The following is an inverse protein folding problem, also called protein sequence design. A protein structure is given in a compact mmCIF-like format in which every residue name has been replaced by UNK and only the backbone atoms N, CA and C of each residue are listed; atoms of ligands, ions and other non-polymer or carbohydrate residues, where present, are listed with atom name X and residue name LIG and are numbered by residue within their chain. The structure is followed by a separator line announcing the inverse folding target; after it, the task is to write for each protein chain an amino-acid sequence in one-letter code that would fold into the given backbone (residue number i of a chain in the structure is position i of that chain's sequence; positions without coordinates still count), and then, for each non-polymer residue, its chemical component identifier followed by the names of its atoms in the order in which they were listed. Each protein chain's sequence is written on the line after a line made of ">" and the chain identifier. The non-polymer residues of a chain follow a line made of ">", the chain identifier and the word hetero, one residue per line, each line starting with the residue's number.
data_IF_244763159329
#
_entry.id   IF_244763159329
#
_cell.length_a   1.000
_cell.length_b   1.000
_cell.length_c   1.000
_cell.angle_alpha   90.00
_cell.angle_beta   90.00
_cell.angle_gamma   90.00
#
_symmetry.space_group_name_H-M   'P 1'
#
loop_
_entity.id
_entity.type
_entity.pdbx_description
1 polymer ?
#
# COMPACT_ATOMS: atom_id res chain seq x y z
N UNK A 1 18.38 -4.25 -6.67
CA UNK A 1 18.82 -5.18 -6.13
C UNK A 1 18.97 -4.90 -4.41
N UNK A 2 20.15 -4.37 -4.30
CA UNK A 2 19.81 -4.27 -3.00
C UNK A 2 18.91 -3.93 -1.94
N UNK A 3 17.86 -3.33 -2.62
CA UNK A 3 16.71 -3.34 -1.57
C UNK A 3 15.68 -4.46 -1.20
N UNK A 4 16.02 -5.44 -2.73
CA UNK A 4 14.84 -6.69 -2.58
C UNK A 4 15.76 -7.95 -1.84
N UNK A 5 17.19 -7.30 -1.63
CA UNK A 5 17.89 -8.39 -0.70
C UNK A 5 17.52 -7.92 0.60
N UNK A 6 17.24 -6.28 1.14
CA UNK A 6 16.79 -6.50 2.60
C UNK A 6 15.52 -6.64 2.54
N UNK A 7 15.06 -6.70 1.43
CA UNK A 7 13.51 -7.05 1.87
C UNK A 7 13.10 -8.48 2.33
N UNK A 8 13.75 -9.41 1.05
CA UNK A 8 13.56 -10.97 1.24
C UNK A 8 14.77 -11.45 2.61
N UNK A 9 15.41 -10.42 3.00
CA UNK A 9 16.24 -10.50 4.41
C UNK A 9 15.00 -10.74 5.52
N UNK A 10 14.75 -9.59 5.55
CA UNK A 10 13.63 -8.69 6.66
C UNK A 10 12.19 -9.84 6.43
N UNK A 11 11.55 -10.71 5.51
CA UNK A 11 10.88 -11.77 5.54
C UNK A 11 11.53 -13.05 6.09
N UNK A 12 12.63 -12.94 5.41
CA UNK A 12 13.06 -14.51 6.16
C UNK A 12 13.73 -14.62 7.75
N UNK A 13 13.22 -13.53 8.54
CA UNK A 13 13.21 -12.83 9.74
C UNK A 13 12.02 -12.84 10.49
N UNK A 14 11.14 -13.37 9.79
CA UNK A 14 9.56 -13.02 10.02
C UNK A 14 9.06 -11.10 10.52
N UNK A 15 10.11 -10.84 9.94
CA UNK A 15 9.56 -9.07 10.39
C UNK A 15 8.40 -8.32 9.31
N UNK A 16 8.21 -9.26 8.15
CA UNK A 16 7.05 -8.64 7.60
C UNK A 16 5.44 -9.86 7.52
N UNK A 17 4.83 -9.47 7.63
CA UNK A 17 3.11 -9.76 7.81
C UNK A 17 2.60 -10.24 6.46
N UNK A 18 2.70 -9.04 5.29
CA UNK A 18 2.58 -9.23 4.15
C UNK A 18 2.90 -8.58 3.11
N UNK A 19 3.51 -8.97 1.96
CA UNK A 19 4.22 -7.92 0.95
C UNK A 19 3.03 -8.11 -0.44
N UNK A 20 3.10 -7.51 -1.38
CA UNK A 20 2.28 -7.11 -2.37
C UNK A 20 3.00 -6.28 -3.44
N UNK A 21 3.49 -6.76 -4.52
CA UNK A 21 3.47 -5.62 -5.52
C UNK A 21 2.61 -4.80 -6.47
N UNK A 22 2.83 -3.91 -6.74
CA UNK A 22 2.75 -3.06 -6.83
C UNK A 22 2.36 -2.62 -8.30
N UNK A 23 1.06 -3.65 -9.08
CA UNK A 23 1.16 -3.40 -10.19
C UNK A 23 0.23 -2.92 -10.80
N UNK A 24 -1.11 -3.53 -11.96
CA UNK A 24 -2.02 -2.81 -12.24
C UNK A 24 -2.91 -2.22 -11.39
N UNK A 25 -3.01 -0.91 -11.60
CA UNK A 25 -3.75 0.35 -11.23
C UNK A 25 -2.71 0.61 -9.77
N UNK A 26 -1.79 0.42 -10.12
CA UNK A 26 -0.70 1.22 -8.93
C UNK A 26 -1.39 1.23 -7.56
N UNK A 27 -0.36 1.58 -6.76
CA UNK A 27 -0.65 1.86 -5.15
C UNK A 27 -1.96 1.95 -4.38
N UNK A 28 -3.30 2.97 -5.14
CA UNK A 28 -4.43 2.80 -4.95
C UNK A 28 -4.99 1.02 -5.00
N UNK A 29 -4.85 0.49 -6.19
CA UNK A 29 -5.89 -0.88 -6.11
C UNK A 29 -5.26 -1.74 -5.27
N UNK A 30 -3.84 -2.10 -5.25
CA UNK A 30 -2.67 -2.82 -4.25
C UNK A 30 -3.69 -2.34 -2.88
N UNK A 31 -3.49 -1.17 -2.49
CA UNK A 31 -4.08 -0.90 -1.12
C UNK A 31 -5.66 -1.47 -0.94
N UNK A 32 -6.35 -1.02 -1.41
CA UNK A 32 -7.69 -1.50 -1.65
C UNK A 32 -7.71 -3.47 -1.54
N UNK A 33 -6.67 -4.19 -2.19
CA UNK A 33 -6.58 -5.65 -2.47
C UNK A 33 -6.54 -6.15 -1.30
N UNK A 34 -5.26 -5.73 -0.67
CA UNK A 34 -4.98 -5.99 0.27
C UNK A 34 -6.04 -5.77 1.79
N UNK A 35 -6.71 -5.16 1.83
CA UNK A 35 -7.98 -5.23 2.90
C UNK A 35 -9.16 -5.97 2.58
N UNK A 36 -9.15 -6.33 1.28
CA UNK A 36 -10.66 -7.61 0.75
C UNK A 36 -10.05 -8.59 1.35
N UNK A 37 -8.97 -9.56 1.19
CA UNK A 37 -8.81 -10.46 2.13
C UNK A 37 -9.05 -10.83 3.89
N UNK A 38 -8.92 -9.74 4.48
CA UNK A 38 -8.87 -9.89 6.05
C UNK A 38 -10.40 -8.85 6.55
N UNK A 39 -10.51 -8.11 5.60
CA UNK A 39 -12.08 -7.57 5.85
C UNK A 39 -11.90 -6.39 7.35
N UNK A 40 -10.16 -5.59 6.31
CA UNK A 40 -9.98 -4.77 7.54
C UNK A 40 -9.49 -3.10 7.03
N UNK A 41 -10.01 -2.48 7.58
CA UNK A 41 -9.40 -0.99 7.06
C UNK A 41 -8.24 -0.56 6.68
N UNK A 42 -7.54 0.75 6.03
CA UNK A 42 -6.71 1.27 6.37
C UNK A 42 -6.30 2.73 6.89
N UNK A 43 -5.70 3.29 6.75
CA UNK A 43 -5.63 5.19 7.02
C UNK A 43 -4.12 5.03 6.54
N UNK A 44 -4.08 5.73 5.14
CA UNK A 44 -2.43 6.02 4.39
C UNK A 44 -2.29 7.24 4.39
N UNK A 45 -1.40 8.00 4.82
CA UNK A 45 -0.59 9.43 4.18
C UNK A 45 0.62 8.83 2.71
N UNK A 46 -0.09 9.89 1.80
CA UNK A 46 0.90 9.46 0.51
C UNK A 46 1.53 10.76 0.35
N UNK A 47 1.85 11.99 1.24
CA UNK A 47 2.72 12.67 1.69
C UNK A 47 4.75 12.92 1.11
N UNK A 48 4.49 11.85 1.72
CA UNK A 48 6.15 11.66 1.17
C UNK A 48 6.82 10.75 0.01
N UNK A 49 5.99 10.23 -0.59
CA UNK A 49 5.79 9.98 -2.03
C UNK A 49 5.90 10.69 -2.94
N UNK A 50 6.27 11.94 -3.33
CA UNK A 50 5.92 13.07 -3.62
C UNK A 50 7.34 13.29 -4.02
N UNK A 51 8.30 12.99 -2.80
CA UNK A 51 9.44 14.00 -1.97
C UNK A 51 10.73 13.84 -3.10
N UNK A 52 10.28 12.92 -3.89
CA UNK A 52 11.71 13.04 -5.30
C UNK A 52 11.37 13.47 -6.70
N UNK A 53 9.71 14.04 -6.92
CA UNK A 53 9.55 14.10 -8.33
C UNK A 53 8.53 14.97 -7.34
N UNK A 54 9.09 16.22 -7.62
CA UNK A 54 7.85 17.72 -7.17
C UNK A 54 6.71 17.11 -8.50
N UNK A 55 6.80 17.25 -9.79
CA UNK A 55 5.70 17.24 -10.72
C UNK A 55 5.18 15.84 -10.37
N UNK A 56 5.32 15.37 -9.61
CA UNK A 56 4.06 13.89 -8.84
C UNK A 56 3.14 14.40 -8.14
N UNK A 57 1.61 14.34 -8.66
CA UNK A 57 0.45 15.01 -8.01
C UNK A 57 -0.11 13.65 -7.18
N UNK A 58 -0.83 13.88 -6.13
CA UNK A 58 -1.31 12.77 -5.48
C UNK A 58 -1.74 11.67 -5.90
N UNK A 59 -2.56 12.19 -7.34
CA UNK A 59 -3.57 10.92 -8.10
C UNK A 59 -2.23 10.13 -9.11
N UNK A 60 -1.67 11.00 -9.55
CA UNK A 60 -0.23 10.19 -10.14
C UNK A 60 0.75 9.36 -9.17
N UNK A 61 1.13 9.78 -7.61
CA UNK A 61 1.14 8.68 -6.80
C UNK A 61 0.41 7.39 -6.17
N UNK A 62 -0.50 7.31 -6.08
CA UNK A 62 -1.66 6.69 -6.14
C UNK A 62 -1.68 5.67 -7.51
N UNK A 63 -1.67 6.03 -8.40
CA UNK A 63 -2.17 5.55 -9.66
C UNK A 63 -1.47 4.64 -10.67
N UNK A 64 0.15 5.29 -10.56
CA UNK A 64 0.98 5.43 -11.46
C UNK A 64 1.71 3.85 -11.58
N UNK A 65 1.72 2.70 -12.26
CA UNK A 65 2.19 1.12 -12.37
C UNK A 65 3.82 1.51 -12.11
N UNK A 66 5.10 2.12 -11.70
CA UNK A 66 5.75 2.25 -11.30
C UNK A 66 6.34 1.12 -11.07
N UNK A 67 7.25 0.58 -11.85
CA UNK A 67 8.05 -0.56 -11.03
C UNK A 67 8.76 -0.72 -9.98
N UNK A 68 8.82 -1.79 -9.19
CA UNK A 68 9.64 -1.77 -7.66
C UNK A 68 8.93 -1.25 -7.01
N UNK A 69 7.86 -0.86 -6.75
CA UNK A 69 6.94 -0.58 -5.75
C UNK A 69 6.29 -1.70 -4.99
N UNK A 70 6.74 -1.96 -3.69
CA UNK A 70 6.49 -3.29 -2.95
C UNK A 70 5.45 -2.49 -1.75
N UNK A 71 3.95 -3.04 -1.63
CA UNK A 71 3.43 -2.76 -0.22
C UNK A 71 3.77 -3.34 0.71
N UNK A 72 4.46 -3.33 1.81
CA UNK A 72 4.29 -4.49 2.98
C UNK A 72 3.44 -4.12 4.46
N UNK A 73 3.11 -5.06 5.17
CA UNK A 73 2.51 -4.47 6.03
C UNK A 73 3.64 -5.19 7.41
N UNK A 74 3.57 -4.93 8.50
CA UNK A 74 4.75 -5.11 9.53
C UNK A 74 3.86 -4.89 10.91
N UNK A 75 4.22 -5.83 11.76
CA UNK A 75 3.45 -5.87 12.88
C UNK A 75 3.76 -4.66 13.63
N UNK A 76 3.35 -4.20 15.10
CA UNK A 76 3.93 -2.89 15.59
C UNK A 76 5.17 -3.38 16.49
N UNK A 77 5.24 -4.98 16.72
CA UNK A 77 6.42 -5.42 17.61
C UNK A 77 7.90 -5.35 16.98
N UNK A 78 7.39 -5.63 15.56
CA UNK A 78 8.75 -5.77 14.60
C UNK A 78 8.88 -4.17 13.87
N UNK A 79 8.20 -3.25 14.03
CA UNK A 79 8.48 -1.98 13.59
C UNK A 79 9.79 -1.70 13.37
N UNK A 80 10.13 -1.49 14.38
CA UNK A 80 11.95 -0.71 14.44
C UNK A 80 12.93 -1.83 13.87
N UNK A 81 12.50 -3.02 14.18
CA UNK A 81 13.71 -3.92 13.62
C UNK A 81 13.08 -4.03 12.55
N UNK A 82 12.34 -3.91 11.81
CA UNK A 82 11.65 -3.59 10.11
C UNK A 82 12.40 -2.51 9.78
N UNK A 83 12.43 -1.35 10.09
CA UNK A 83 12.94 0.29 9.75
C UNK A 83 14.86 -0.47 9.68
N UNK A 84 15.19 -0.60 11.23
CA UNK A 84 16.42 -0.90 10.74
C UNK A 84 17.18 -1.62 9.63
N UNK A 85 16.31 -2.71 9.58
CA UNK A 85 16.54 -4.18 8.45
C UNK A 85 16.64 -2.70 6.60
N UNK A 86 15.82 -1.82 7.01
CA UNK A 86 15.20 -1.10 5.25
C UNK A 86 16.10 -0.11 5.41
N UNK A 87 17.21 0.07 6.35
CA UNK A 87 17.92 1.45 6.44
C UNK A 87 19.14 1.58 4.89
N UNK A 88 19.09 2.71 4.63
CA UNK A 88 19.80 2.88 3.64
C UNK A 88 19.08 2.80 2.21
N UNK A 89 17.78 2.38 2.14
CA UNK A 89 16.86 1.96 0.99
C UNK A 89 15.61 2.65 1.33
N UNK A 90 15.31 3.21 -0.37
CA UNK A 90 13.80 4.25 0.12
C UNK A 90 12.30 2.82 0.40
N UNK A 91 12.12 3.64 1.49
CA UNK A 91 11.08 2.97 2.12
C UNK A 91 10.45 4.11 3.30
N UNK A 92 9.26 4.14 3.34
CA UNK A 92 8.28 5.24 3.66
C UNK A 92 7.23 4.19 4.57
N UNK A 93 6.95 4.72 5.65
CA UNK A 93 5.72 4.32 6.53
C UNK A 93 4.52 5.28 6.27
N UNK A 94 3.68 4.73 5.51
CA UNK A 94 2.19 5.21 5.23
C UNK A 94 0.94 5.29 6.21
N UNK A 95 0.72 4.47 6.76
CA UNK A 95 -0.16 4.66 7.56
C UNK A 95 -0.05 3.11 8.33
N UNK A 96 -1.48 3.19 9.04
CA UNK A 96 -2.09 1.70 9.52
C UNK A 96 -2.97 1.21 9.11
N UNK A 97 -2.99 -0.46 9.44
CA UNK A 97 -4.37 -0.98 9.42
C UNK A 97 -5.15 -0.89 10.31
N UNK A 98 -6.68 -1.01 10.35
CA UNK A 98 -7.48 -1.30 11.62
C UNK A 98 -8.19 -1.90 11.43
N UNK A 99 -9.27 -2.40 12.25
CA UNK A 99 -10.45 -3.04 11.80
C UNK A 99 -11.69 -2.34 11.52
N UNK A 100 -11.71 -0.99 11.30
CA UNK A 100 -12.85 -0.18 10.38
C UNK A 100 -13.10 -0.91 8.56
N UNK A 101 -13.97 -0.63 8.16
CA UNK A 101 -14.08 -1.23 6.99
C UNK A 101 -14.10 -0.20 5.72
N UNK A 102 -12.90 0.67 6.02
CA UNK A 102 -12.56 1.95 5.15
C UNK A 102 -11.26 2.15 4.97
N UNK A 103 -10.88 2.53 3.73
CA UNK A 103 -9.96 2.71 3.43
C UNK A 103 -9.84 4.35 2.91
N UNK A 104 -8.66 5.24 3.91
CA UNK A 104 -8.56 6.35 3.89
C UNK A 104 -7.44 6.52 3.45
N UNK A 105 -7.14 7.76 2.69
CA UNK A 105 -5.64 8.01 1.96
C UNK A 105 -6.24 9.38 1.96
N UNK A 106 -4.59 10.35 2.59
CA UNK A 106 -4.70 11.37 2.71
C UNK A 106 -3.37 12.27 1.57
N UNK A 107 -3.52 13.16 1.70
CA UNK A 107 -1.91 14.02 1.12
C UNK A 107 -1.94 15.26 1.73
N UNK A 108 -0.85 15.91 2.31
CA UNK A 108 -0.56 16.66 3.47
C UNK A 108 -1.96 17.29 3.86
N UNK A 109 -2.34 16.38 4.80
CA UNK A 109 -3.82 16.96 5.79
C UNK A 109 -5.09 16.71 4.66
N UNK A 110 -4.95 16.64 3.43
CA UNK A 110 -6.04 16.33 2.41
C UNK A 110 -6.38 15.22 1.90
N UNK A 111 -7.84 14.87 2.04
CA UNK A 111 -8.13 14.02 1.72
C UNK A 111 -8.71 13.71 0.10
N UNK A 112 -7.97 12.46 -0.50
CA UNK A 112 -7.70 12.22 -1.69
C UNK A 112 -8.57 11.09 -2.36
N UNK A 113 -9.00 10.24 -0.96
CA UNK A 113 -9.51 8.97 -1.65
C UNK A 113 -10.52 8.46 -0.18
N UNK A 114 -11.55 8.00 -0.01
CA UNK A 114 -12.70 7.78 0.73
C UNK A 114 -13.34 6.75 0.40
N UNK A 115 -13.41 5.43 0.95
CA UNK A 115 -14.56 4.38 0.36
C UNK A 115 -14.60 3.38 1.28
N UNK A 116 -15.75 2.77 1.19
CA UNK A 116 -15.46 1.76 2.39
C UNK A 116 -15.50 -0.02 1.08
N UNK A 117 -14.58 -0.25 2.04
CA UNK A 117 -14.24 -1.52 1.56
C UNK A 117 -14.77 -2.78 1.21
N UNK A 118 -16.09 -2.80 1.61
CA UNK A 118 -17.42 -3.48 0.84
C UNK A 118 -17.61 -3.08 -0.30
N UNK A 119 -17.67 -1.71 -0.63
CA UNK A 119 -17.76 -0.89 -2.30
C UNK A 119 -16.74 -0.90 -3.00
N UNK A 120 -15.79 -1.17 -2.65
CA UNK A 120 -14.64 -1.44 -3.48
C UNK A 120 -14.70 -3.22 -4.08
N UNK A 121 -14.85 -3.81 -3.48
CA UNK A 121 -14.96 -5.06 -3.16
C UNK A 121 -15.77 -5.57 -4.24
N UNK A 122 -16.93 -5.01 -4.01
CA UNK A 122 -18.23 -4.95 -4.85
C UNK A 122 -17.65 -4.47 -6.27
N UNK A 123 -17.15 -3.40 -6.25
CA UNK A 123 -17.32 -2.89 -8.13
C UNK A 123 -16.16 -4.03 -8.49
N UNK A 124 -14.46 -4.84 -7.81
CA UNK A 124 -13.49 -5.06 -7.84
C UNK A 124 -14.08 -6.61 -8.85
N UNK A 125 -15.27 -7.08 -8.06
CA UNK A 125 -16.07 -8.16 -8.46
C UNK A 125 -16.96 -7.94 -9.68
N UNK A 126 -17.75 -7.29 -9.88
CA UNK A 126 -18.38 -6.55 -10.56
C UNK A 126 -17.65 -5.96 -12.28
N UNK A 127 -16.55 -5.73 -11.87
CA UNK A 127 -15.68 -5.57 -13.15
C UNK A 127 -14.97 -7.34 -13.82
N UNK A 128 -14.59 -8.11 -12.96
CA UNK A 128 -14.52 -9.51 -13.36
C UNK A 128 -15.84 -10.33 -13.36
N UNK A 129 -16.91 -9.73 -13.50
CA UNK A 129 -18.09 -10.58 -13.90
C UNK A 129 -18.51 -10.01 -15.08
N UNK A 130 -18.36 -8.90 -15.47
CA UNK A 130 -18.96 -7.68 -16.38
C UNK A 130 -18.76 -8.42 -17.83
N UNK A 131 -18.02 -9.33 -18.25
CA UNK A 131 -17.69 -10.10 -19.31
C UNK A 131 -18.25 -11.52 -19.78
N UNK A 132 -19.65 -11.40 -18.99
CA UNK A 132 -20.82 -12.37 -19.52
C UNK A 132 -22.16 -11.96 -19.21
N UNK A 133 -22.36 -11.23 -20.71
CA UNK A 133 -23.41 -11.29 -21.48
C UNK A 133 -23.21 -11.55 -23.03
#
# INVERSE_FOLDING_TARGET
>A
LAMYRALTGAMSRGLVASAHDCSDGGLAVTLAECCFGVGSGASVDISELGDNDPDLDPFGALFSESLGRILVSVSPENSETFTAAMQGHACHWLGSVDTGNKLSVTSEGAPILSASISELKQSWQGSLGGGAQ
#
